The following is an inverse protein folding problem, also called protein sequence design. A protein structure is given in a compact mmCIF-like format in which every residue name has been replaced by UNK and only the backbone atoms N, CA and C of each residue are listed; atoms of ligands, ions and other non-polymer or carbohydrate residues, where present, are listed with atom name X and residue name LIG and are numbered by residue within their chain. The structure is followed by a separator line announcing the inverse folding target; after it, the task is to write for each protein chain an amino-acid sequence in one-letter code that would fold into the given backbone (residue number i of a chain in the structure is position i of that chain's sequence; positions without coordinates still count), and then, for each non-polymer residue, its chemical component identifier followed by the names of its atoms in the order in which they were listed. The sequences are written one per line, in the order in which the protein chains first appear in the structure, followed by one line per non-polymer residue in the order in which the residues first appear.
data_IF_865014293776
#
_entry.id   IF_865014293776
#
_cell.length_a   1.000
_cell.length_b   1.000
_cell.length_c   1.000
_cell.angle_alpha   90.00
_cell.angle_beta   90.00
_cell.angle_gamma   90.00
#
_symmetry.space_group_name_H-M   'P 1'
#
loop_
_entity.id
_entity.type
_entity.pdbx_description
1 polymer ?
#
# COMPACT_ATOMS: atom_id res chain seq x y z
N UNK A 1 -12.22 -8.31 -2.69
CA UNK A 1 -10.98 -8.36 -1.99
C UNK A 1 -10.07 -8.59 -3.22
N UNK A 2 -9.47 -7.32 -3.99
CA UNK A 2 -8.58 -7.25 -4.66
C UNK A 2 -7.12 -7.44 -4.15
N UNK A 3 -6.40 -8.46 -4.56
CA UNK A 3 -5.15 -8.79 -4.31
C UNK A 3 -3.80 -8.42 -4.88
N UNK A 4 -4.16 -7.17 -5.76
CA UNK A 4 -3.16 -6.32 -6.92
C UNK A 4 -2.78 -5.06 -5.32
N UNK A 5 -1.67 -4.73 -5.78
CA UNK A 5 -0.83 -4.01 -4.57
C UNK A 5 0.24 -2.63 -4.98
N UNK A 6 1.16 -1.80 -4.32
CA UNK A 6 2.03 -1.81 -4.84
C UNK A 6 3.20 -2.43 -5.04
N UNK A 7 3.45 -3.62 -4.83
CA UNK A 7 4.52 -4.68 -5.03
C UNK A 7 4.26 -4.64 -6.07
N UNK A 8 3.09 -5.20 -7.08
CA UNK A 8 3.01 -5.34 -8.51
C UNK A 8 3.73 -3.75 -9.52
N UNK A 9 3.16 -3.18 -8.94
CA UNK A 9 4.00 -1.84 -9.73
C UNK A 9 5.50 -2.47 -9.51
N UNK A 10 6.10 -2.47 -8.44
CA UNK A 10 7.55 -2.71 -8.41
C UNK A 10 8.29 -4.19 -9.27
N UNK A 11 7.24 -5.32 -9.44
CA UNK A 11 7.25 -6.40 -10.03
C UNK A 11 7.58 -5.94 -11.28
N UNK A 12 6.54 -5.25 -11.99
CA UNK A 12 6.20 -4.57 -13.91
C UNK A 12 7.68 -3.59 -13.59
N UNK A 13 8.04 -3.21 -12.58
CA UNK A 13 9.10 -2.28 -12.74
C UNK A 13 10.53 -2.77 -12.98
N UNK A 14 10.42 -3.97 -12.57
CA UNK A 14 11.45 -4.75 -12.44
C UNK A 14 12.06 -5.44 -13.84
N UNK A 15 10.50 -6.31 -14.28
CA UNK A 15 10.26 -6.56 -15.53
C UNK A 15 10.87 -6.01 -16.74
N UNK A 16 10.14 -4.82 -16.67
CA UNK A 16 10.23 -3.93 -17.92
C UNK A 16 11.50 -3.29 -17.87
N UNK A 17 12.27 -2.77 -16.61
CA UNK A 17 13.81 -2.43 -16.41
C UNK A 17 14.71 -3.25 -16.59
N UNK A 18 14.55 -4.78 -16.80
CA UNK A 18 15.33 -5.56 -15.91
C UNK A 18 16.45 -5.56 -14.86
N UNK A 19 15.87 -4.65 -14.20
CA UNK A 19 16.12 -4.16 -12.59
C UNK A 19 15.84 -5.26 -11.55
N UNK A 20 16.92 -5.35 -10.89
CA UNK A 20 16.24 -5.94 -9.08
C UNK A 20 15.37 -5.46 -8.81
N UNK A 21 14.56 -6.37 -7.84
CA UNK A 21 13.11 -6.02 -7.43
C UNK A 21 13.52 -4.79 -6.30
N UNK A 22 14.59 -4.83 -5.43
CA UNK A 22 15.17 -3.58 -4.48
C UNK A 22 15.62 -2.50 -5.01
N UNK A 23 16.01 -2.19 -6.48
CA UNK A 23 16.61 -1.18 -7.50
C UNK A 23 14.71 -0.61 -7.77
N UNK A 24 14.31 -1.59 -8.19
CA UNK A 24 13.08 -1.20 -9.02
C UNK A 24 11.80 -0.67 -7.86
N UNK A 25 11.98 -0.81 -6.54
CA UNK A 25 11.03 -0.48 -5.38
C UNK A 25 12.18 1.37 -5.29
N UNK A 26 13.00 1.47 -5.33
CA UNK A 26 13.99 2.76 -4.65
C UNK A 26 13.33 3.88 -6.12
N UNK A 27 14.03 3.08 -7.18
CA UNK A 27 13.17 3.92 -8.53
C UNK A 27 11.63 4.59 -8.66
N UNK A 28 11.17 3.27 -8.20
CA UNK A 28 9.57 3.88 -7.55
C UNK A 28 9.11 4.81 -6.75
N UNK A 29 10.05 4.80 -5.64
CA UNK A 29 9.77 5.81 -4.30
C UNK A 29 10.38 7.20 -4.90
N UNK A 30 11.54 6.80 -5.68
CA UNK A 30 12.25 8.04 -5.87
C UNK A 30 11.20 9.03 -7.24
N UNK A 31 11.32 8.27 -8.02
CA UNK A 31 10.99 8.86 -9.97
C UNK A 31 9.61 8.88 -9.77
N UNK A 32 8.73 7.80 -9.23
CA UNK A 32 7.23 7.46 -9.61
C UNK A 32 6.39 8.78 -10.04
N UNK A 33 5.59 8.37 -10.92
CA UNK A 33 4.34 9.31 -10.98
C UNK A 33 3.45 8.53 -12.19
N UNK A 34 2.15 8.19 -11.98
CA UNK A 34 1.07 7.73 -12.52
C UNK A 34 0.62 9.26 -13.59
N UNK A 35 0.70 10.11 -13.26
CA UNK A 35 0.14 11.61 -14.04
C UNK A 35 0.67 11.55 -15.16
N UNK A 36 0.73 11.28 -16.47
CA UNK A 36 1.92 11.24 -17.77
C UNK A 36 1.78 12.21 -18.40
N UNK A 37 1.14 13.00 -17.87
CA UNK A 37 1.21 14.82 -18.39
C UNK A 37 1.99 15.36 -17.81
N UNK A 38 2.35 15.32 -16.23
CA UNK A 38 3.45 15.96 -15.14
C UNK A 38 4.49 15.53 -15.70
N UNK A 39 5.08 14.52 -16.04
CA UNK A 39 6.08 14.05 -16.45
C UNK A 39 6.83 14.58 -18.01
N UNK A 40 8.28 15.38 -17.53
CA UNK A 40 8.84 15.88 -18.32
C UNK A 40 9.33 14.79 -19.03
N UNK A 41 9.42 15.44 -20.06
CA UNK A 41 9.73 14.34 -21.70
C UNK A 41 11.47 14.15 -21.83
N UNK A 42 12.15 15.11 -21.26
CA UNK A 42 13.15 15.03 -21.17
C UNK A 42 14.31 14.94 -20.25
N UNK A 43 13.63 14.15 -19.20
CA UNK A 43 13.78 13.88 -17.38
C UNK A 43 14.17 12.17 -17.66
N UNK A 44 16.11 11.74 -17.64
CA UNK A 44 16.36 10.80 -17.78
C UNK A 44 16.57 10.47 -16.54
N UNK A 45 16.72 9.15 -15.82
CA UNK A 45 16.82 8.41 -14.43
C UNK A 45 17.81 7.17 -15.18
N UNK A 46 18.68 7.53 -13.61
CA UNK A 46 19.69 5.83 -13.68
C UNK A 46 18.46 5.22 -13.01
N UNK A 47 18.97 3.47 -13.54
CA UNK A 47 18.50 2.04 -13.02
C UNK A 47 19.64 1.17 -13.32
N UNK A 48 19.65 0.38 -11.96
CA UNK A 48 20.45 -0.29 -11.83
C UNK A 48 19.96 -1.26 -12.98
N UNK A 49 21.07 -2.27 -13.58
CA UNK A 49 21.41 -3.42 -13.93
C UNK A 49 21.39 -4.60 -13.26
N UNK A 50 20.74 -5.51 -13.41
CA UNK A 50 20.85 -6.94 -13.01
C UNK A 50 22.43 -7.61 -12.91
N UNK A 51 23.04 -7.70 -12.05
CA UNK A 51 24.40 -8.58 -12.03
C UNK A 51 25.66 -7.34 -12.34
N UNK A 52 26.20 -7.77 -12.77
CA UNK A 52 27.46 -6.75 -13.26
C UNK A 52 27.14 -5.94 -14.31
N UNK A 53 26.27 -5.98 -15.02
CA UNK A 53 25.78 -4.60 -16.09
C UNK A 53 25.47 -2.86 -15.42
N UNK A 54 26.53 -2.33 -16.40
CA UNK A 54 26.40 -0.52 -15.68
C UNK A 54 24.86 -0.09 -15.08
N UNK A 55 24.92 0.77 -14.62
CA UNK A 55 23.51 1.29 -14.45
C UNK A 55 23.27 1.87 -16.28
N UNK A 56 21.75 1.98 -15.98
CA UNK A 56 21.48 2.57 -17.50
C UNK A 56 20.33 3.77 -17.50
N UNK A 57 20.53 4.62 -18.19
CA UNK A 57 19.26 5.60 -18.26
C UNK A 57 18.58 5.18 -18.71
N UNK A 58 17.07 5.85 -18.32
CA UNK A 58 15.84 5.46 -18.88
C UNK A 58 15.30 7.07 -18.96
N UNK A 59 14.69 6.90 -20.15
CA UNK A 59 13.73 8.48 -19.58
C UNK A 59 12.28 7.78 -18.95
N UNK A 60 12.30 9.19 -17.79
CA UNK A 60 11.47 9.25 -16.99
C UNK A 60 10.07 8.84 -17.08
N UNK A 61 9.38 9.19 -18.25
CA UNK A 61 8.20 9.26 -19.34
C UNK A 61 8.16 7.95 -19.30
N UNK A 62 8.88 7.07 -19.54
CA UNK A 62 8.99 5.16 -19.80
C UNK A 62 8.31 5.09 -18.33
N UNK A 63 8.92 4.85 -17.28
CA UNK A 63 8.86 4.79 -15.65
C UNK A 63 7.03 5.15 -15.62
N UNK A 64 6.80 6.16 -15.90
CA UNK A 64 5.75 7.07 -15.62
C UNK A 64 4.68 5.85 -16.58
N UNK A 65 4.45 5.46 -17.70
CA UNK A 65 4.03 4.30 -18.51
C UNK A 65 3.74 3.17 -17.85
N UNK A 66 5.04 2.30 -17.58
CA UNK A 66 4.26 1.19 -16.63
C UNK A 66 3.93 1.32 -15.45
N UNK A 67 4.20 2.48 -14.31
CA UNK A 67 3.20 2.67 -13.53
C UNK A 67 1.83 2.94 -13.67
N UNK A 68 1.82 3.78 -14.76
CA UNK A 68 0.14 3.87 -15.38
C UNK A 68 -0.66 3.35 -15.27
N UNK A 69 -0.23 2.04 -16.26
CA UNK A 69 -1.01 0.63 -16.44
C UNK A 69 -1.18 0.16 -15.21
N UNK A 70 0.31 -0.20 -14.30
CA UNK A 70 -0.58 -0.47 -13.22
C UNK A 70 -1.25 -0.37 -12.16
N UNK A 71 -1.38 1.04 -12.14
CA UNK A 71 -2.61 1.68 -11.04
C UNK A 71 -3.84 1.44 -12.11
N UNK A 72 -3.97 2.01 -13.54
CA UNK A 72 -5.12 2.16 -14.23
C UNK A 72 -6.17 0.48 -14.21
N UNK A 73 -4.92 -0.47 -14.01
CA UNK A 73 -5.79 -1.72 -14.00
C UNK A 73 -5.90 -2.28 -12.73
N UNK A 74 -5.32 -1.76 -11.43
CA UNK A 74 -5.91 -1.95 -10.05
C UNK A 74 -7.26 -1.33 -9.88
N UNK A 75 -7.35 -0.04 -10.49
CA UNK A 75 -8.22 0.96 -10.13
C UNK A 75 -9.73 0.47 -11.12
N UNK A 76 -9.37 0.08 -12.14
CA UNK A 76 -10.51 -0.74 -12.55
C UNK A 76 -10.72 -2.10 -12.67
N UNK A 77 -10.41 -2.56 -11.33
CA UNK A 77 -10.37 -4.10 -10.73
C UNK A 77 -11.08 -4.04 -9.36
N UNK A 78 -10.79 -2.52 -8.85
CA UNK A 78 -11.34 -2.12 -7.63
C UNK A 78 -13.11 -1.63 -8.08
N UNK A 79 -12.58 -0.68 -9.28
CA UNK A 79 -14.46 -0.46 -10.25
C UNK A 79 -15.52 -1.16 -10.32
N UNK A 80 -14.48 -2.64 -11.26
CA UNK A 80 -15.75 -3.88 -11.01
C UNK A 80 -15.68 -4.38 -9.73
N UNK A 81 -15.39 -4.34 -9.02
CA UNK A 81 -15.45 -5.10 -7.97
C UNK A 81 -16.99 -4.01 -7.04
N UNK A 82 -17.04 -2.64 -6.98
CA UNK A 82 -17.72 -2.03 -6.40
C UNK A 82 -19.35 -2.11 -7.54
N UNK A 83 -18.91 -2.17 -8.64
CA UNK A 83 -20.16 -2.53 -9.15
C UNK A 83 -21.13 -3.71 -9.37
N UNK A 84 -19.89 -4.76 -9.02
CA UNK A 84 -20.14 -6.42 -8.84
C UNK A 84 -21.33 -6.19 -7.17
N UNK A 85 -20.63 -5.72 -6.28
CA UNK A 85 -21.02 -5.28 -5.25
C UNK A 85 -22.64 -4.55 -4.99
N UNK A 86 -22.52 -3.51 -6.37
CA UNK A 86 -23.80 -3.23 -5.44
C UNK A 86 -23.86 -1.87 -4.69
N UNK A 87 -22.55 -1.51 -4.34
CA UNK A 87 -22.34 -0.53 -3.42
C UNK A 87 -21.96 1.15 -4.13
N UNK A 88 -21.65 1.19 -5.65
CA UNK A 88 -21.18 2.24 -6.10
C UNK A 88 -22.84 3.34 -6.74
N UNK A 89 -23.57 3.00 -6.20
CA UNK A 89 -24.79 4.18 -6.53
C UNK A 89 -25.11 4.63 -4.64
N UNK A 90 -24.06 4.05 -3.85
CA UNK A 90 -24.75 4.50 -2.42
C UNK A 90 -23.37 5.27 -1.75
N UNK A 91 -22.35 5.67 -2.81
CA UNK A 91 -20.96 6.65 -2.67
C UNK A 91 -21.13 7.82 -2.61
N UNK A 92 -22.53 8.66 -1.93
CA UNK A 92 -22.37 9.86 -2.17
C UNK A 92 -21.39 10.98 -1.75
N UNK A 93 -20.57 10.28 -1.03
CA UNK A 93 -19.80 10.63 -0.36
C UNK A 93 -17.80 11.19 -0.85
N UNK A 94 -17.98 10.11 -2.10
CA UNK A 94 -17.00 9.77 -2.98
C UNK A 94 -16.27 8.50 -1.90
N UNK A 95 -14.59 8.52 -2.45
CA UNK A 95 -14.27 7.27 -2.47
C UNK A 95 -12.79 7.67 -1.26
N UNK A 96 -12.60 6.92 -0.51
CA UNK A 96 -11.45 7.56 0.41
C UNK A 96 -10.08 6.56 0.00
N UNK A 97 -9.11 6.97 -0.26
CA UNK A 97 -7.76 6.42 -0.79
C UNK A 97 -7.00 6.18 0.21
N UNK A 98 -6.03 5.13 0.54
CA UNK A 98 -5.42 5.32 1.49
C UNK A 98 -4.10 4.29 1.83
N UNK A 99 -2.97 4.35 2.89
CA UNK A 99 -1.89 3.03 2.37
C UNK A 99 -0.63 3.63 1.79
N UNK A 100 0.72 3.11 1.58
CA UNK A 100 1.69 3.69 0.85
C UNK A 100 1.26 3.94 -0.11
N UNK A 101 0.85 3.20 -1.63
CA UNK A 101 0.68 3.01 -2.68
C UNK A 101 0.46 4.34 -3.26
N UNK A 102 -1.15 5.17 -2.50
CA UNK A 102 -1.40 6.38 -2.62
C UNK A 102 -0.89 7.39 -2.32
N UNK A 103 0.87 7.44 -2.24
CA UNK A 103 1.53 8.44 -2.45
C UNK A 103 2.18 8.46 -3.64
N UNK A 104 1.99 7.92 -4.76
CA UNK A 104 2.22 8.32 -6.24
C UNK A 104 1.88 9.23 -6.73
N UNK A 105 2.33 10.46 -7.36
CA UNK A 105 1.84 11.82 -7.79
C UNK A 105 0.98 11.02 -8.86
N UNK A 106 -0.25 11.84 -8.76
CA UNK A 106 -1.14 11.59 -10.10
C UNK A 106 -2.24 10.13 -9.34
N UNK A 107 -2.63 10.40 -8.23
CA UNK A 107 -2.83 8.97 -8.21
C UNK A 107 -4.83 9.22 -7.81
N UNK A 108 -4.63 9.99 -7.37
CA UNK A 108 -6.28 10.50 -6.85
C UNK A 108 -6.94 10.76 -8.17
N UNK A 109 -6.11 11.52 -9.06
CA UNK A 109 -6.53 12.27 -10.48
C UNK A 109 -7.24 11.06 -11.14
N UNK A 110 -6.42 10.31 -11.52
CA UNK A 110 -6.24 8.68 -12.20
C UNK A 110 -7.32 7.81 -11.26
N UNK A 111 -7.71 7.53 -9.89
CA UNK A 111 -9.32 6.77 -9.61
C UNK A 111 -10.02 8.17 -9.88
N UNK A 112 -9.95 9.30 -9.94
CA UNK A 112 -11.24 10.28 -10.14
C UNK A 112 -11.66 10.42 -11.15
N UNK A 113 -10.69 9.80 -12.13
CA UNK A 113 -11.50 9.70 -13.97
C UNK A 113 -11.58 7.76 -13.73
N UNK A 114 -11.03 7.33 -13.31
CA UNK A 114 -11.61 5.56 -13.74
C UNK A 114 -13.08 5.37 -13.08
N UNK A 115 -13.15 6.13 -11.79
CA UNK A 115 -14.07 5.57 -10.42
C UNK A 115 -15.48 6.62 -10.88
N UNK A 116 -15.04 7.69 -11.75
CA UNK A 116 -16.55 8.63 -12.09
C UNK A 116 -16.85 9.29 -10.75
N UNK A 117 -16.22 9.23 -9.94
CA UNK A 117 -16.93 10.53 -8.24
C UNK A 117 -15.39 10.99 -7.59
N UNK A 118 -15.86 12.06 -6.53
CA UNK A 118 -14.72 12.23 -5.72
C UNK A 118 -13.82 11.50 -4.89
N UNK A 119 -12.56 11.53 -5.24
CA UNK A 119 -11.18 10.84 -4.53
C UNK A 119 -10.54 11.66 -3.55
N UNK A 120 -10.34 11.69 -2.15
CA UNK A 120 -9.66 11.94 -1.07
C UNK A 120 -8.63 11.16 -0.62
N UNK A 121 -7.40 12.07 -0.09
CA UNK A 121 -6.73 11.21 0.48
C UNK A 121 -6.82 10.71 1.67
N UNK A 122 -6.92 9.64 2.71
CA UNK A 122 -6.85 8.63 4.11
C UNK A 122 -5.48 9.38 4.49
N UNK A 123 -5.37 10.34 5.35
CA UNK A 123 -4.52 10.32 6.52
C UNK A 123 -4.52 9.84 7.63
N UNK A 124 -3.82 8.87 8.45
CA UNK A 124 -3.88 8.95 10.04
C UNK A 124 -4.47 10.09 10.72
N UNK A 125 -5.75 9.80 11.19
CA UNK A 125 -6.30 10.95 12.13
C UNK A 125 -6.49 10.97 13.60
N UNK A 126 -6.37 11.76 14.21
CA UNK A 126 -6.58 11.71 16.26
C UNK A 126 -5.25 10.82 16.74
N UNK A 127 -4.49 11.31 16.24
CA UNK A 127 -2.96 11.08 17.01
C UNK A 127 -2.25 12.76 17.08
N UNK A 128 -1.44 13.35 18.12
CA UNK A 128 -0.37 14.24 18.28
C UNK A 128 1.14 13.87 18.47
N UNK A 129 1.59 15.01 18.00
CA UNK A 129 2.81 14.70 18.57
C UNK A 129 3.56 14.20 17.34
N UNK A 130 3.18 13.41 16.60
CA UNK A 130 4.06 13.14 15.12
C UNK A 130 3.60 13.11 14.09
N UNK A 131 4.20 14.71 13.37
CA UNK A 131 3.80 14.97 12.34
C UNK A 131 4.00 13.85 11.22
N UNK A 132 5.57 13.46 10.86
CA UNK A 132 5.62 12.37 9.88
C UNK A 132 4.79 11.27 9.82
N UNK A 133 4.21 10.76 10.84
CA UNK A 133 3.41 9.77 10.80
C UNK A 133 1.58 10.19 10.62
N UNK A 134 1.36 11.46 10.81
CA UNK A 134 0.08 11.97 10.26
C UNK A 134 -0.08 12.34 8.94
N UNK A 135 1.00 12.72 8.08
CA UNK A 135 1.04 13.02 6.97
C UNK A 135 1.04 11.81 6.01
N UNK A 136 1.61 10.85 6.11
CA UNK A 136 2.21 9.49 5.74
C UNK A 136 0.88 8.60 5.66
N UNK A 137 -0.04 8.13 4.35
CA UNK A 137 -0.60 7.02 4.59
C UNK A 137 -0.31 5.84 4.84
N UNK A 138 0.88 5.41 4.74
CA UNK A 138 1.28 4.35 5.48
C UNK A 138 1.22 3.72 6.69
N UNK A 139 0.71 4.82 7.55
CA UNK A 139 0.83 4.69 8.53
C UNK A 139 -1.17 4.54 9.17
N UNK A 140 -1.98 4.04 8.16
CA UNK A 140 -3.34 4.84 8.51
C UNK A 140 -4.02 3.06 9.27
N UNK A 141 -3.04 2.31 8.64
CA UNK A 141 -3.67 0.88 9.42
C UNK A 141 -2.84 0.72 10.60
N UNK A 142 -2.03 0.86 10.91
CA UNK A 142 -1.31 1.07 12.45
C UNK A 142 -1.92 2.09 13.47
N UNK A 143 -2.21 3.51 12.93
CA UNK A 143 -2.91 3.83 13.85
C UNK A 143 -4.42 3.83 13.95
N UNK A 144 -5.08 3.26 12.93
CA UNK A 144 -6.45 2.52 13.19
C UNK A 144 -6.26 2.19 14.39
N UNK A 145 -5.77 1.06 14.05
CA UNK A 145 -5.88 -0.42 14.78
C UNK A 145 -5.26 0.06 16.56
N UNK A 146 -4.22 0.90 16.75
CA UNK A 146 -3.63 1.39 18.29
C UNK A 146 -5.61 2.17 18.81
N UNK A 147 -5.86 3.10 17.76
CA UNK A 147 -7.25 3.58 18.03
C UNK A 147 -8.45 2.94 18.52
N UNK A 148 -8.73 2.30 17.63
CA UNK A 148 -9.50 1.02 17.49
C UNK A 148 -9.24 0.42 19.58
N UNK A 149 -8.11 -0.23 19.33
CA UNK A 149 -7.71 -1.06 20.72
C UNK A 149 -7.93 -0.16 22.12
N UNK A 150 -7.70 1.46 22.06
CA UNK A 150 -7.43 2.12 22.56
C UNK A 150 -9.14 2.90 23.02
N UNK A 151 -9.63 2.54 21.96
CA UNK A 151 -11.73 3.03 22.80
C UNK A 151 -12.27 1.71 23.11
N UNK A 152 -11.74 0.62 22.19
CA UNK A 152 -12.20 -0.35 23.19
C UNK A 152 -12.17 -0.62 25.06
N UNK A 153 -10.75 -0.30 24.90
CA UNK A 153 -10.35 -0.16 26.84
C UNK A 153 -11.57 1.00 27.23
N UNK A 154 -11.55 1.55 26.45
CA UNK A 154 -12.81 2.95 27.62
C UNK A 154 -13.79 2.26 27.57
N UNK A 155 -14.24 1.54 26.45
CA UNK A 155 -16.00 1.45 26.70
C UNK A 155 -15.96 0.64 27.22
N UNK A 156 -15.10 -0.08 28.09
CA UNK A 156 -15.74 -1.21 29.08
C UNK A 156 -15.79 -2.10 28.36
N UNK A 157 -15.80 -2.61 27.38
CA UNK A 157 -15.80 -4.14 26.54
C UNK A 157 -14.67 -4.97 26.92
N UNK A 158 -14.62 -5.68 27.41
CA UNK A 158 -13.81 -6.73 28.07
C UNK A 158 -12.48 -6.38 27.65
N UNK A 159 -11.69 -6.09 28.33
CA UNK A 159 -10.45 -6.13 27.64
C UNK A 159 -9.50 -7.23 27.56
N UNK A 160 -8.59 -7.19 26.47
CA UNK A 160 -7.57 -8.22 26.11
C UNK A 160 -7.50 -9.12 27.52
N UNK A 161 -8.12 -10.74 27.09
CA UNK A 161 -8.02 -11.62 28.48
C UNK A 161 -6.23 -12.03 27.49
N UNK A 162 -5.68 -11.57 27.80
CA UNK A 162 -4.35 -12.65 27.52
C UNK A 162 -4.88 -13.60 29.02
N UNK A 163 -5.52 -14.38 28.18
CA UNK A 163 -5.32 -15.45 29.30
C UNK A 163 -4.00 -16.17 29.06
N UNK A 164 -3.73 -15.41 30.49
CA UNK A 164 -1.79 -15.88 31.04
C UNK A 164 -1.97 -17.39 31.17
N UNK A 165 -1.43 -18.10 29.85
CA UNK A 165 -1.35 -19.78 29.80
C UNK A 165 -0.08 -19.90 30.16
N UNK A 166 0.87 -18.81 31.17
CA UNK A 166 1.68 -19.46 31.76
C UNK A 166 1.67 -21.05 32.34
N UNK A 167 0.27 -21.60 32.87
CA UNK A 167 0.23 -22.65 33.19
C UNK A 167 0.18 -23.95 32.53
N UNK A 168 -0.50 -23.37 31.51
CA UNK A 168 -1.37 -24.51 30.11
C UNK A 168 0.16 -24.74 29.28
N UNK A 169 0.83 -23.98 29.23
CA UNK A 169 1.73 -24.42 28.31
C UNK A 169 3.05 -25.51 28.71
N UNK A 170 3.52 -24.98 29.83
CA UNK A 170 4.92 -25.40 30.69
C UNK A 170 4.39 -26.87 30.89
N UNK A 171 2.69 -27.66 30.97
CA UNK A 171 2.50 -28.80 31.01
C UNK A 171 2.53 -29.63 29.65
N UNK A 172 2.21 -29.00 28.99
CA UNK A 172 2.03 -29.70 27.31
C UNK A 172 4.06 -30.27 26.76
N UNK A 173 4.70 -29.40 27.08
CA UNK A 173 6.40 -29.28 26.88
C UNK A 173 6.58 -30.51 27.99
N UNK A 174 5.95 -30.71 29.35
CA UNK A 174 6.41 -31.72 30.33
C UNK A 174 5.93 -33.16 29.52
N UNK A 175 4.70 -33.29 29.10
CA UNK A 175 3.88 -34.07 28.50
C UNK A 175 5.04 -34.73 27.19
N UNK A 176 5.41 -33.91 26.33
CA UNK A 176 6.23 -34.61 25.15
C UNK A 176 7.73 -34.81 25.65
N UNK A 177 7.98 -34.37 26.84
CA UNK A 177 9.27 -34.61 26.86
C UNK A 177 9.25 -36.31 27.99
N UNK A 178 7.93 -36.82 28.53
CA UNK A 178 7.77 -37.88 28.80
C UNK A 178 7.34 -39.16 27.67
N UNK A 179 7.02 -38.81 26.83
CA UNK A 179 6.51 -39.12 25.80
C UNK A 179 7.67 -40.25 24.70
N UNK A 180 8.39 -39.54 24.79
CA UNK A 180 10.09 -40.13 23.61
C UNK A 180 11.08 -40.37 24.33
N UNK A 181 11.26 -40.01 25.46
CA UNK A 181 12.48 -41.22 26.22
C UNK A 181 11.85 -41.97 27.30
#
# INVERSE_FOLDING_TARGET
MVPLAGDHVTADIAIAFRTPTSAAESVKREHGSVALEAVDADQVIQVMGVAKRPPKQIPKRVLAHVMHARYEEILQLVHAELVESGYLPHLAAGIVLTGGATRAPGVLELAEQILGMPVRLGLPQHIQGLLDVRENPSYATGVGLLLHGWQMQRAGSAGFHLQSQGASLWSRVRQWFQGNF
#
